data_IF_169642325619
#
_entry.id   IF_169642325619
#
_cell.length_a   1.000
_cell.length_b   1.000
_cell.length_c   1.000
_cell.angle_alpha   90.00
_cell.angle_beta   90.00
_cell.angle_gamma   90.00
#
_symmetry.space_group_name_H-M   'P 1'
#
loop_
_entity.id
_entity.type
_entity.pdbx_description
1 polymer ?
#
# COMPACT_ATOMS: atom_id res chain seq x y z
N UNK A 1 16.22 -0.25 -17.76
CA UNK A 1 14.83 -1.24 -18.03
C UNK A 1 14.99 -2.16 -16.42
N UNK A 2 16.14 -2.56 -16.62
CA UNK A 2 16.32 -2.91 -15.17
C UNK A 2 15.77 -2.49 -14.18
N UNK A 3 16.84 -1.20 -13.65
CA UNK A 3 16.42 -0.22 -12.17
C UNK A 3 15.00 -0.10 -12.19
N UNK A 4 13.97 0.19 -13.08
CA UNK A 4 12.74 0.63 -12.76
C UNK A 4 11.97 -0.66 -12.51
N UNK A 5 12.53 -2.16 -13.10
CA UNK A 5 11.38 -2.77 -12.77
C UNK A 5 11.83 -3.53 -11.05
N UNK A 6 13.26 -3.41 -10.77
CA UNK A 6 14.01 -4.09 -9.88
C UNK A 6 12.84 -3.61 -8.27
N UNK A 7 12.58 -2.55 -8.54
CA UNK A 7 11.67 -1.97 -7.31
C UNK A 7 10.46 -2.29 -7.00
N UNK A 8 9.73 -2.68 -8.24
CA UNK A 8 8.70 -3.51 -7.87
C UNK A 8 8.86 -5.34 -7.70
N UNK A 9 9.79 -5.43 -7.47
CA UNK A 9 10.32 -7.23 -7.25
C UNK A 9 10.92 -7.08 -5.76
N UNK A 10 9.97 -7.83 -4.93
CA UNK A 10 10.61 -7.95 -3.49
C UNK A 10 12.13 -8.40 -3.30
N UNK A 11 12.50 -8.91 -4.15
CA UNK A 11 13.43 -9.92 -4.00
C UNK A 11 14.94 -8.61 -4.03
N UNK A 12 14.86 -7.77 -4.95
CA UNK A 12 15.41 -6.86 -5.57
C UNK A 12 14.89 -5.01 -4.57
N UNK A 13 13.83 -5.35 -4.03
CA UNK A 13 13.48 -3.66 -3.79
C UNK A 13 14.11 -3.76 -2.24
N UNK A 14 13.43 -1.95 -1.83
CA UNK A 14 13.70 -1.78 -0.19
C UNK A 14 12.78 -0.59 -0.31
N UNK A 15 12.03 -1.37 1.31
CA UNK A 15 11.07 -0.41 1.56
C UNK A 15 11.68 0.82 2.37
N UNK A 16 11.22 1.88 1.79
CA UNK A 16 12.15 3.31 2.68
C UNK A 16 10.60 4.21 3.51
N UNK A 17 9.25 3.59 2.86
CA UNK A 17 8.10 4.55 3.03
C UNK A 17 6.99 3.29 3.38
N UNK A 18 6.12 3.69 4.45
CA UNK A 18 5.30 2.92 4.25
C UNK A 18 4.24 3.49 5.21
N UNK A 19 2.94 4.20 4.37
CA UNK A 19 1.63 4.82 5.09
C UNK A 19 0.86 4.23 4.85
N UNK A 20 -0.03 4.09 6.35
CA UNK A 20 -1.07 3.57 6.70
C UNK A 20 -2.16 4.18 7.37
N UNK A 21 -3.47 4.56 7.00
CA UNK A 21 -4.24 5.05 7.79
C UNK A 21 -5.61 4.25 8.38
N UNK A 22 -6.54 5.13 9.31
CA UNK A 22 -7.56 4.43 9.77
C UNK A 22 -8.69 5.05 9.64
N UNK A 23 -9.74 4.81 9.65
CA UNK A 23 -10.96 4.84 9.26
C UNK A 23 -11.57 4.95 11.04
N UNK A 24 -11.60 5.80 11.27
CA UNK A 24 -12.96 5.32 12.86
C UNK A 24 -13.99 5.75 13.10
N UNK A 25 -14.76 4.78 13.51
CA UNK A 25 -15.87 4.66 13.55
C UNK A 25 -17.15 6.16 13.40
N UNK A 26 -16.31 7.62 14.02
CA UNK A 26 -16.63 8.30 13.64
C UNK A 26 -16.49 9.57 12.46
N UNK A 27 -15.81 8.27 11.08
CA UNK A 27 -15.55 9.33 10.18
C UNK A 27 -14.53 9.81 10.48
N UNK A 28 -13.59 10.07 11.28
CA UNK A 28 -12.34 10.58 11.22
C UNK A 28 -11.17 9.88 10.79
N UNK A 29 -10.50 10.18 10.27
CA UNK A 29 -8.92 9.58 9.94
C UNK A 29 -7.66 9.83 10.43
N UNK A 30 -7.19 9.12 10.41
CA UNK A 30 -6.03 8.79 11.44
C UNK A 30 -4.44 8.31 10.80
N UNK A 31 -3.67 8.86 9.88
CA UNK A 31 -3.04 8.59 9.18
C UNK A 31 -1.62 8.26 10.27
N UNK A 32 -0.54 7.62 9.66
CA UNK A 32 0.65 7.29 10.34
C UNK A 32 1.54 6.95 9.18
N UNK A 33 3.07 7.57 8.70
CA UNK A 33 3.91 7.13 7.93
C UNK A 33 5.20 6.49 8.88
N UNK A 34 5.57 5.44 8.11
CA UNK A 34 6.70 4.84 8.70
C UNK A 34 7.90 5.29 7.20
N UNK A 35 9.00 6.12 7.52
CA UNK A 35 10.03 5.99 6.86
C UNK A 35 11.49 6.07 7.25
N UNK A 36 12.60 5.86 6.57
CA UNK A 36 13.81 5.48 6.67
C UNK A 36 14.74 5.42 5.69
N UNK A 37 15.97 6.01 6.26
CA UNK A 37 17.43 4.66 5.20
C UNK A 37 17.21 3.71 5.90
N UNK A 38 17.24 2.99 6.91
CA UNK A 38 17.42 2.14 7.76
C UNK A 38 15.99 0.95 6.75
N UNK A 39 15.92 -0.13 6.31
CA UNK A 39 14.31 -0.62 5.91
C UNK A 39 14.26 -1.61 7.11
N UNK A 40 14.95 -2.10 7.96
CA UNK A 40 15.10 -3.21 9.12
C UNK A 40 14.06 -2.34 10.04
N UNK A 41 14.55 -1.00 10.30
CA UNK A 41 13.68 -0.11 10.92
C UNK A 41 12.76 0.23 10.82
N UNK A 42 12.38 0.35 9.61
CA UNK A 42 10.97 0.76 9.09
C UNK A 42 10.38 -0.25 9.44
N UNK A 43 10.57 -1.38 8.50
CA UNK A 43 9.44 -3.03 9.13
C UNK A 43 9.16 -3.17 10.47
N UNK A 44 10.13 -2.90 10.97
CA UNK A 44 10.08 -3.11 12.71
C UNK A 44 8.48 -2.28 13.52
N UNK A 45 9.25 -1.07 13.11
CA UNK A 45 8.03 0.17 13.37
C UNK A 45 6.14 -0.56 12.34
N UNK A 46 6.60 -1.31 11.31
CA UNK A 46 5.23 -1.74 10.24
C UNK A 46 4.87 -2.77 11.49
N UNK A 47 5.86 -3.52 11.36
CA UNK A 47 5.37 -4.82 11.95
C UNK A 47 4.62 -5.05 13.18
N UNK A 48 5.28 -3.94 14.25
CA UNK A 48 4.48 -3.60 15.55
C UNK A 48 3.25 -3.12 15.69
N UNK A 49 2.72 -2.30 14.63
CA UNK A 49 1.45 -2.04 14.16
C UNK A 49 0.80 -3.07 13.47
N UNK A 50 0.88 -3.66 13.02
CA UNK A 50 0.38 -4.83 11.75
C UNK A 50 -0.31 -5.69 13.09
N UNK A 51 0.86 -6.26 14.09
CA UNK A 51 0.83 -6.87 14.89
C UNK A 51 -0.39 -7.16 16.20
N UNK A 52 -0.40 -5.12 16.29
CA UNK A 52 -1.74 -5.03 16.65
C UNK A 52 -3.08 -4.66 15.77
N UNK A 53 -2.80 -4.31 15.19
CA UNK A 53 -4.10 -4.73 13.83
C UNK A 53 -4.54 -6.26 13.42
N UNK A 54 -3.66 -7.12 13.44
CA UNK A 54 -4.36 -8.69 13.31
C UNK A 54 -5.33 -8.71 15.05
N UNK A 55 -4.41 -8.56 16.42
CA UNK A 55 -5.08 -8.52 17.36
C UNK A 55 -6.42 -7.80 17.63
N UNK A 56 -6.88 -6.82 17.17
CA UNK A 56 -7.87 -6.09 16.80
C UNK A 56 -9.13 -6.56 15.34
N UNK A 57 -8.63 -7.49 14.81
CA UNK A 57 -9.46 -8.03 13.92
C UNK A 57 -9.65 -6.74 12.96
N UNK A 58 -9.11 -6.06 12.25
CA UNK A 58 -8.75 -5.21 11.19
C UNK A 58 -8.78 -5.59 9.92
N UNK A 59 -9.23 -5.25 8.76
CA UNK A 59 -9.38 -5.61 7.49
C UNK A 59 -7.68 -4.39 6.67
N UNK A 60 -7.16 -5.72 6.24
CA UNK A 60 -5.97 -4.21 5.28
C UNK A 60 -6.97 -4.02 4.13
N UNK A 61 -6.72 -2.78 3.53
CA UNK A 61 -7.44 -2.10 2.29
C UNK A 61 -6.49 -1.62 1.84
N UNK A 62 -6.54 -1.82 0.10
CA UNK A 62 -5.22 -1.23 -0.67
C UNK A 62 -5.88 -1.27 -2.38
N UNK A 63 -5.29 -0.70 -2.97
CA UNK A 63 -5.14 -0.85 -4.31
C UNK A 63 -4.51 -1.86 -5.26
N UNK A 64 -4.54 -2.87 -5.83
CA UNK A 64 -3.32 -4.08 -5.91
C UNK A 64 -3.23 -4.66 -4.73
N UNK A 65 -3.48 -4.35 -3.51
CA UNK A 65 -3.07 -4.78 -2.43
C UNK A 65 -2.26 -6.52 -2.49
N UNK A 66 -3.14 -7.33 -2.64
CA UNK A 66 -2.66 -8.68 -2.36
C UNK A 66 -2.06 -9.31 -3.39
N UNK A 67 -2.14 -8.44 -4.70
CA UNK A 67 -0.89 -9.06 -5.93
C UNK A 67 0.61 -8.39 -5.21
N UNK A 68 0.59 -6.70 -4.85
CA UNK A 68 1.64 -6.08 -4.37
C UNK A 68 2.17 -6.03 -2.98
N UNK A 69 1.69 -4.82 -2.19
CA UNK A 69 2.20 -4.35 -1.00
C UNK A 69 2.10 -5.36 -0.19
N UNK A 70 1.50 -6.60 0.11
CA UNK A 70 1.31 -7.57 0.97
C UNK A 70 2.60 -8.45 0.65
N UNK A 71 2.41 -9.23 -0.52
CA UNK A 71 4.05 -10.00 -0.58
C UNK A 71 5.25 -8.98 -0.44
N UNK A 72 5.14 -8.09 -0.79
CA UNK A 72 6.51 -7.05 -0.84
C UNK A 72 6.46 -6.89 0.97
N UNK A 73 5.64 -6.13 1.48
CA UNK A 73 6.03 -6.42 3.10
C UNK A 73 6.28 -7.50 3.21
N UNK A 74 5.69 -8.87 3.04
CA UNK A 74 5.83 -10.00 3.45
C UNK A 74 7.09 -10.84 3.69
N UNK A 75 7.62 -10.38 2.45
CA UNK A 75 8.58 -11.37 1.61
C UNK A 75 9.88 -10.00 2.45
N UNK A 76 10.21 -8.76 2.39
CA UNK A 76 11.05 -7.80 2.93
C UNK A 76 10.74 -7.69 4.43
N UNK A 77 10.04 -8.32 4.65
CA UNK A 77 10.15 -9.16 6.73
C UNK A 77 10.91 -9.72 6.62
N UNK A 78 10.68 -11.43 5.66
CA UNK A 78 11.43 -12.28 5.93
C UNK A 78 12.95 -11.94 5.29
N UNK A 79 12.90 -11.05 4.51
CA UNK A 79 14.58 -10.93 4.18
C UNK A 79 15.10 -10.44 4.85
N UNK A 80 14.68 -9.49 6.06
CA UNK A 80 15.26 -8.51 7.07
C UNK A 80 15.11 -9.30 8.29
N UNK A 81 14.97 -11.06 8.12
CA UNK A 81 15.17 -11.41 9.66
C UNK A 81 13.57 -11.26 10.36
N UNK A 82 12.79 -10.64 10.33
CA UNK A 82 11.78 -10.04 10.47
C UNK A 82 10.22 -11.49 10.30
N UNK A 83 9.71 -11.52 11.19
CA UNK A 83 8.21 -12.58 11.15
C UNK A 83 7.03 -11.56 10.70
N UNK A 84 6.55 -12.12 9.47
CA UNK A 84 5.39 -11.14 9.29
C UNK A 84 4.58 -11.62 10.34
N UNK A 85 3.23 -10.65 10.73
CA UNK A 85 2.58 -9.80 11.74
C UNK A 85 1.34 -11.14 10.94
N UNK A 86 0.66 -12.11 11.76
CA UNK A 86 -0.30 -12.80 11.36
C UNK A 86 -1.67 -11.97 10.64
N UNK A 87 -1.58 -10.86 10.49
CA UNK A 87 -2.45 -10.12 9.64
C UNK A 87 -2.31 -10.29 8.23
N UNK A 88 -1.44 -10.04 8.07
CA UNK A 88 -0.62 -10.49 6.50
C UNK A 88 -1.26 -12.75 6.71
N UNK A 89 -1.39 -12.60 5.14
CA UNK A 89 -1.42 -14.48 4.41
C UNK A 89 -0.32 -15.03 4.87
N UNK A 90 -0.41 -16.14 5.70
CA UNK A 90 0.45 -17.28 5.57
C UNK A 90 0.56 -17.86 4.12
N UNK A 91 1.75 -19.01 3.84
CA UNK A 91 1.94 -19.67 2.88
C UNK A 91 0.91 -20.44 2.33
N UNK A 92 -0.16 -20.71 3.73
CA UNK A 92 -0.96 -21.63 3.31
C UNK A 92 -2.62 -20.93 3.53
N UNK A 93 -2.79 -19.55 3.46
CA UNK A 93 -3.53 -19.17 3.36
C UNK A 93 -4.39 -19.09 1.85
N UNK A 94 -5.44 -19.85 2.02
CA UNK A 94 -6.67 -19.37 0.51
C UNK A 94 -7.11 -18.14 0.09
N UNK A 95 -6.43 -17.64 -1.09
CA UNK A 95 -7.32 -16.72 -2.01
C UNK A 95 -8.28 -15.86 -0.62
N UNK A 96 -9.58 -16.50 -0.61
CA UNK A 96 -10.86 -16.36 -0.06
C UNK A 96 -10.79 -15.93 1.81
N UNK A 97 -9.65 -16.03 2.17
CA UNK A 97 -9.98 -16.36 3.84
C UNK A 97 -8.69 -14.95 3.97
N UNK A 98 -8.52 -14.20 2.61
CA UNK A 98 -7.09 -13.25 3.24
C UNK A 98 -8.17 -12.03 3.56
N UNK A 99 -7.78 -11.27 4.60
CA UNK A 99 -8.69 -10.03 5.39
C UNK A 99 -8.16 -9.26 4.60
N UNK A 100 -8.66 -9.26 3.44
CA UNK A 100 -8.00 -7.81 2.69
C UNK A 100 -8.69 -7.32 1.75
N UNK A 101 -9.19 -5.93 1.55
CA UNK A 101 -10.20 -5.43 0.49
C UNK A 101 -9.31 -4.76 -0.48
N UNK A 102 -9.52 -5.13 -1.63
CA UNK A 102 -8.53 -4.90 -2.77
C UNK A 102 -9.37 -4.26 -3.63
N UNK A 103 -9.22 -2.59 -3.78
CA UNK A 103 -10.34 -1.76 -4.60
C UNK A 103 -10.21 -2.18 -6.71
N UNK A 104 -9.02 -2.72 -6.37
CA UNK A 104 -8.94 -3.60 -8.00
C UNK A 104 -9.45 -4.40 -8.19
N UNK A 105 -9.75 -5.24 -7.30
CA UNK A 105 -10.64 -6.58 -7.39
C UNK A 105 -12.14 -6.56 -6.98
N UNK A 106 -12.57 -5.06 -6.68
CA UNK A 106 -14.36 -5.02 -6.44
C UNK A 106 -13.98 -4.39 -7.95
N UNK A 107 -13.29 -3.39 -8.89
CA UNK A 107 -13.23 -2.45 -9.91
C UNK A 107 -13.25 -4.00 -11.01
N UNK A 108 -12.72 -4.79 -10.90
CA UNK A 108 -12.48 -6.03 -12.10
C UNK A 108 -14.10 -6.46 -12.41
N UNK A 109 -14.73 -6.62 -11.12
CA UNK A 109 -15.90 -7.28 -11.16
C UNK A 109 -15.62 -8.70 -12.01
N UNK A 110 -14.76 -9.57 -11.30
CA UNK A 110 -14.43 -11.00 -11.90
C UNK A 110 -13.83 -11.02 -13.62
N UNK A 111 -13.55 -10.06 -14.22
CA UNK A 111 -12.35 -9.41 -15.54
C UNK A 111 -11.21 -9.61 -14.88
N UNK A 112 -10.08 -11.05 -15.33
CA UNK A 112 -8.96 -11.05 -15.35
C UNK A 112 -8.15 -9.58 -16.25
N UNK A 113 -9.08 -8.58 -17.28
CA UNK A 113 -8.32 -8.34 -18.66
C UNK A 113 -8.34 -6.89 -18.04
N UNK A 114 -9.01 -6.49 -16.85
CA UNK A 114 -9.13 -5.25 -16.45
C UNK A 114 -7.87 -4.48 -15.92
N UNK A 115 -7.14 -3.13 -16.80
CA UNK A 115 -6.27 -2.54 -16.69
C UNK A 115 -6.53 -1.41 -15.43
N UNK A 116 -6.76 -1.53 -14.24
CA UNK A 116 -6.92 -0.76 -13.00
C UNK A 116 -5.60 -0.47 -12.69
N UNK A 117 -5.15 0.91 -12.84
CA UNK A 117 -4.35 1.95 -12.07
C UNK A 117 -5.29 2.86 -11.21
N UNK A 118 -4.65 3.17 -9.85
CA UNK A 118 -5.38 4.12 -8.90
C UNK A 118 -5.96 5.21 -9.51
N UNK A 119 -4.83 6.12 -10.31
CA UNK A 119 -5.41 7.06 -10.94
C UNK A 119 -6.39 6.81 -12.52
N UNK A 120 -6.72 5.82 -12.91
CA UNK A 120 -7.48 5.68 -13.99
C UNK A 120 -8.88 5.01 -13.28
N UNK A 121 -8.98 4.29 -11.90
CA UNK A 121 -10.43 4.02 -11.15
C UNK A 121 -10.51 5.50 -10.63
N UNK A 122 -9.89 6.21 -9.77
CA UNK A 122 -10.24 7.91 -9.72
C UNK A 122 -10.77 9.01 -10.58
N UNK A 123 -9.88 8.67 -11.83
CA UNK A 123 -10.74 9.11 -12.97
C UNK A 123 -12.14 8.80 -13.26
N UNK A 124 -12.84 7.66 -12.83
CA UNK A 124 -13.73 7.08 -13.50
C UNK A 124 -14.78 7.09 -12.34
N UNK A 125 -14.44 7.37 -11.52
CA UNK A 125 -15.42 7.58 -10.23
C UNK A 125 -15.68 9.28 -10.36
N UNK A 126 -14.66 9.92 -10.53
CA UNK A 126 -14.83 11.00 -9.93
C UNK A 126 -14.76 11.61 -8.53
N UNK A 127 -12.97 11.18 -8.28
CA UNK A 127 -12.57 10.76 -7.18
C UNK A 127 -10.96 12.09 -7.66
N UNK A 128 -10.73 13.53 -7.18
CA UNK A 128 -9.44 13.97 -7.65
C UNK A 128 -8.62 13.30 -6.95
N UNK A 129 -7.07 13.21 -8.20
CA UNK A 129 -5.69 12.43 -7.99
C UNK A 129 -5.12 13.53 -7.10
N UNK A 130 -4.10 12.62 -6.68
CA UNK A 130 -3.15 13.72 -6.04
C UNK A 130 -1.91 14.11 -7.03
N UNK A 131 -2.42 14.31 -8.43
CA UNK A 131 -1.28 14.18 -9.27
C UNK A 131 -0.65 15.40 -9.21
N UNK A 132 -1.20 16.58 -8.55
CA UNK A 132 -0.29 17.24 -8.41
C UNK A 132 0.96 17.96 -7.52
N UNK A 133 2.31 17.05 -7.78
CA UNK A 133 2.87 16.58 -6.79
C UNK A 133 4.46 16.02 -7.55
N UNK A 134 5.36 16.59 -7.72
CA UNK A 134 6.59 16.26 -8.17
C UNK A 134 7.27 14.67 -8.59
N UNK A 135 6.33 14.22 -7.41
CA UNK A 135 6.62 12.54 -7.15
C UNK A 135 5.61 12.13 -7.87
N UNK A 136 6.20 10.84 -8.77
CA UNK A 136 5.40 9.48 -9.11
C UNK A 136 5.88 8.34 -9.19
N UNK A 137 5.19 7.67 -9.41
CA UNK A 137 5.52 5.99 -9.14
C UNK A 137 6.23 5.58 -9.78
N UNK A 138 6.50 5.85 -10.64
CA UNK A 138 7.72 5.31 -12.12
C UNK A 138 9.14 6.52 -11.38
N UNK A 139 9.23 7.33 -10.49
CA UNK A 139 10.20 8.46 -10.44
C UNK A 139 10.60 8.18 -8.95
N UNK A 140 9.66 7.44 -8.06
CA UNK A 140 10.44 7.28 -6.90
C UNK A 140 11.82 6.77 -6.85
N UNK A 141 12.09 5.98 -7.13
CA UNK A 141 13.80 5.10 -6.96
C UNK A 141 14.82 5.99 -7.27
N UNK A 142 14.44 7.05 -8.53
CA UNK A 142 15.60 8.26 -8.84
C UNK A 142 15.06 9.60 -7.50
N UNK A 143 13.91 9.65 -7.32
CA UNK A 143 14.05 10.79 -6.53
C UNK A 143 14.39 10.32 -4.77
N UNK A 144 14.59 8.91 -4.48
CA UNK A 144 15.50 8.43 -3.14
C UNK A 144 16.73 8.00 -2.92
N UNK A 145 17.28 8.14 -4.52
CA UNK A 145 18.58 7.62 -4.84
C UNK A 145 19.51 8.69 -5.25
N UNK A 146 18.81 9.40 -6.46
CA UNK A 146 19.70 10.48 -6.41
C UNK A 146 19.34 12.07 -6.01
N UNK A 147 17.77 12.11 -5.32
CA UNK A 147 18.06 13.41 -5.03
C UNK A 147 17.48 13.34 -3.33
N UNK A 148 17.53 12.47 -3.12
CA UNK A 148 17.36 12.43 -1.57
C UNK A 148 16.44 13.46 -1.00
N UNK A 149 15.30 12.89 -1.63
CA UNK A 149 13.54 13.48 -1.75
C UNK A 149 12.62 12.46 -0.87
N UNK A 150 13.16 11.83 -0.17
CA UNK A 150 12.30 11.07 0.70
C UNK A 150 11.13 11.47 1.73
N UNK A 151 11.49 13.16 2.31
CA UNK A 151 10.20 13.38 2.86
C UNK A 151 8.91 13.73 1.74
N UNK A 152 9.21 14.45 0.05
CA UNK A 152 8.79 14.41 -0.88
C UNK A 152 7.79 12.73 -1.03
N UNK A 153 8.41 12.07 -0.97
CA UNK A 153 8.12 10.58 -1.02
C UNK A 153 7.33 10.27 0.26
N UNK A 154 7.43 10.62 1.31
CA UNK A 154 6.27 10.44 2.21
C UNK A 154 5.10 11.03 1.76
N UNK A 155 5.33 12.37 1.48
CA UNK A 155 4.06 13.35 1.79
C UNK A 155 3.15 12.28 0.32
N UNK A 156 3.97 11.83 -0.93
CA UNK A 156 2.62 11.44 -2.23
C UNK A 156 2.36 10.21 -1.27
N UNK A 157 2.71 9.25 -1.01
CA UNK A 157 2.18 7.69 0.03
C UNK A 157 1.07 8.33 1.08
N UNK A 158 1.69 9.36 1.61
CA UNK A 158 -0.02 9.68 2.12
C UNK A 158 -1.21 10.18 1.41
N UNK A 159 -0.46 10.83 0.42
CA UNK A 159 -1.97 11.95 -0.85
C UNK A 159 -2.68 10.40 -1.44
N UNK A 160 -1.86 8.99 -1.39
CA UNK A 160 -2.53 8.13 -2.26
C UNK A 160 -3.00 7.52 -1.15
N UNK A 161 -2.79 7.16 0.35
CA UNK A 161 -3.43 6.40 0.90
C UNK A 161 -4.73 7.13 1.50
N UNK A 162 -4.98 8.36 1.19
CA UNK A 162 -6.19 9.39 1.55
C UNK A 162 -7.38 8.89 0.29
N UNK A 163 -6.59 9.59 -1.04
CA UNK A 163 -7.47 8.84 -2.34
C UNK A 163 -8.22 7.89 -2.07
N UNK A 164 -7.52 6.78 -1.48
CA UNK A 164 -7.88 4.88 -1.54
C UNK A 164 -9.28 5.44 -0.61
N UNK A 165 -9.01 5.79 0.10
CA UNK A 165 -10.13 6.46 1.28
C UNK A 165 -11.65 7.05 0.93
N UNK A 166 -11.61 7.71 -0.33
CA UNK A 166 -12.45 8.58 -0.71
C UNK A 166 -13.11 7.48 -1.72
N UNK A 167 -12.49 6.93 -3.02
CA UNK A 167 -12.61 5.75 -3.42
C UNK A 167 -13.76 4.64 -2.77
N UNK A 168 -13.15 4.00 -1.43
CA UNK A 168 -13.47 3.37 -0.94
C UNK A 168 -15.32 3.92 -0.53
N UNK A 169 -15.09 4.77 -0.16
CA UNK A 169 -16.50 5.42 0.50
C UNK A 169 -17.38 5.67 -1.25
N UNK A 170 -16.59 6.11 -1.91
CA UNK A 170 -17.93 5.94 -3.35
C UNK A 170 -18.21 4.72 -3.76
N UNK A 171 -17.13 3.70 -3.69
CA UNK A 171 -17.29 2.19 -4.49
C UNK A 171 -18.41 1.65 -3.15
N UNK A 172 -18.47 2.27 -1.95
CA UNK A 172 -19.81 1.94 -0.95
C UNK A 172 -21.18 2.11 -1.47
N UNK A 173 -21.17 3.30 -1.64
CA UNK A 173 -22.34 4.47 -2.06
C UNK A 173 -22.88 3.53 -3.33
N UNK A 174 -22.45 2.78 -3.91
CA UNK A 174 -22.56 2.26 -5.34
C UNK A 174 -23.54 0.69 -5.10
N UNK A 175 -23.67 0.45 -3.81
CA UNK A 175 -24.35 -0.69 -3.06
C UNK A 175 -25.44 -0.58 -2.63
#
# INVERSE_FOLDING_TARGET
>A
VFEKRAALVPEFAKIICVTVAFVLDNGDVKKQSFSGKDEHDVLKQVQKLLDRCGKLDFYLCGHNLKNFDIPMLAKRMIINDLMPPSILPSYDTKPWEIKAIDTKEIWQYGSYTSIGSLDLLCACVDVPTPKDGEITGDIVHSSYWYDDKLKEIVEYCEKDVLVLIDIIKKLKELK
#
